data_IF_713194092812
#
_entry.id   IF_713194092812
#
_cell.length_a   1.000
_cell.length_b   1.000
_cell.length_c   1.000
_cell.angle_alpha   90.00
_cell.angle_beta   90.00
_cell.angle_gamma   90.00
#
_symmetry.space_group_name_H-M   'P 1'
#
loop_
_entity.id
_entity.type
_entity.pdbx_description
1 polymer ?
#
# COMPACT_ATOMS: atom_id res chain seq x y z
N UNK A 1 -3.54 -9.15 -1.88
CA UNK A 1 -3.09 -9.20 -2.98
C UNK A 1 -2.55 -11.01 -3.34
N UNK A 2 -3.63 -11.45 -4.26
CA UNK A 2 -3.13 -13.04 -4.72
C UNK A 2 -2.03 -12.53 -5.75
N UNK A 3 -0.94 -13.34 -5.77
CA UNK A 3 0.21 -13.25 -6.89
C UNK A 3 -0.25 -13.17 -8.29
N UNK A 4 -1.35 -14.92 -8.32
CA UNK A 4 -1.65 -14.47 -10.01
C UNK A 4 -2.26 -13.74 -10.58
N UNK A 5 -3.09 -12.72 -9.87
CA UNK A 5 -3.70 -11.50 -10.42
C UNK A 5 -2.81 -10.50 -10.74
N UNK A 6 -1.70 -10.38 -9.82
CA UNK A 6 -0.60 -9.45 -10.33
C UNK A 6 0.49 -9.55 -11.44
N UNK A 7 0.57 -10.58 -11.69
CA UNK A 7 1.41 -11.53 -13.02
C UNK A 7 0.14 -11.42 -14.23
N UNK A 8 -1.25 -11.50 -14.33
CA UNK A 8 -2.22 -11.20 -15.20
C UNK A 8 -2.25 -9.85 -15.65
N UNK A 9 -2.15 -8.56 -14.53
CA UNK A 9 -2.09 -7.25 -14.73
C UNK A 9 -1.18 -7.00 -15.35
N UNK A 10 0.29 -7.41 -14.47
CA UNK A 10 1.74 -6.81 -15.75
C UNK A 10 1.62 -7.39 -17.02
N UNK A 11 1.21 -8.81 -17.22
CA UNK A 11 1.31 -9.60 -18.54
C UNK A 11 0.19 -8.59 -19.37
N UNK A 12 -0.72 -7.44 -18.82
CA UNK A 12 -1.71 -6.90 -19.89
C UNK A 12 -1.08 -5.26 -19.68
N UNK A 13 -0.05 -4.97 -19.30
CA UNK A 13 0.74 -4.19 -19.50
C UNK A 13 0.40 -3.12 -18.26
N UNK A 14 -0.27 -3.38 -16.96
CA UNK A 14 -0.30 -2.50 -16.41
C UNK A 14 0.92 -2.90 -14.79
N UNK A 15 0.93 -1.13 -14.70
CA UNK A 15 2.37 -1.52 -13.99
C UNK A 15 1.88 -2.06 -12.26
N UNK A 16 2.44 -2.48 -11.99
CA UNK A 16 1.62 -3.24 -10.38
C UNK A 16 2.61 -2.80 -9.66
N UNK A 17 3.16 -1.56 -8.53
CA UNK A 17 3.74 -1.14 -7.52
C UNK A 17 3.05 -0.88 -6.49
N UNK A 18 3.92 -0.51 -5.31
CA UNK A 18 3.75 0.15 -3.93
C UNK A 18 3.16 0.91 -3.51
N UNK A 19 2.30 1.55 -2.70
CA UNK A 19 1.45 2.19 -2.37
C UNK A 19 3.20 3.48 -1.72
N UNK A 20 3.76 3.16 -1.31
CA UNK A 20 5.14 4.46 -1.67
C UNK A 20 5.75 4.25 -2.39
N UNK A 21 5.81 3.89 -3.68
CA UNK A 21 6.03 4.20 -5.02
C UNK A 21 5.17 4.96 -5.99
N UNK A 22 3.78 5.04 -5.56
CA UNK A 22 3.05 5.13 -6.25
C UNK A 22 2.82 6.63 -5.39
N UNK A 23 3.14 6.96 -4.20
CA UNK A 23 3.07 8.47 -3.45
C UNK A 23 4.02 9.05 -3.37
N UNK A 24 5.66 8.24 -4.06
CA UNK A 24 6.63 8.42 -3.74
C UNK A 24 7.21 9.23 -2.23
N UNK A 25 6.83 8.19 -1.27
CA UNK A 25 6.66 8.67 -0.07
C UNK A 25 8.08 8.02 -0.05
N UNK A 26 8.89 8.94 1.09
CA UNK A 26 10.00 8.86 1.64
C UNK A 26 9.82 7.92 3.09
N UNK A 27 10.87 7.33 2.80
CA UNK A 27 10.60 6.09 4.93
C UNK A 27 10.13 6.71 5.87
N UNK A 28 10.45 7.65 6.05
CA UNK A 28 10.14 8.76 7.04
C UNK A 28 7.85 8.75 7.18
N UNK A 29 8.24 9.15 6.06
CA UNK A 29 6.47 9.57 5.74
C UNK A 29 5.84 8.00 5.58
N UNK A 30 5.95 7.12 4.96
CA UNK A 30 5.72 5.86 5.14
C UNK A 30 5.73 5.14 6.52
N UNK A 31 6.48 5.55 7.26
CA UNK A 31 5.75 5.20 8.61
C UNK A 31 4.92 6.13 9.22
N UNK A 32 5.22 7.37 9.42
CA UNK A 32 3.93 8.04 9.69
C UNK A 32 2.79 7.73 9.19
N UNK A 33 2.35 7.14 8.23
CA UNK A 33 1.09 6.71 7.65
C UNK A 33 1.09 5.78 8.16
N UNK A 34 1.65 4.73 8.50
CA UNK A 34 1.94 3.29 9.38
C UNK A 34 1.11 3.42 10.50
N UNK A 35 2.04 4.33 11.53
CA UNK A 35 1.32 4.66 12.68
C UNK A 35 -0.28 5.45 12.87
N UNK A 36 -0.78 6.35 11.52
CA UNK A 36 -1.37 7.24 11.21
C UNK A 36 -3.02 5.90 11.36
N UNK A 37 -2.09 4.95 10.03
CA UNK A 37 -3.55 4.11 10.47
C UNK A 37 -3.15 3.10 11.28
N UNK A 38 -2.36 2.64 12.13
CA UNK A 38 -2.62 1.96 13.20
C UNK A 38 -3.66 2.45 14.28
N UNK A 39 -3.50 4.04 14.65
CA UNK A 39 -4.34 4.46 15.56
C UNK A 39 -6.27 4.48 14.84
N UNK A 40 -5.78 4.57 13.68
CA UNK A 40 -7.26 4.80 12.95
C UNK A 40 -8.18 3.72 12.83
N UNK A 41 -6.99 2.47 13.16
CA UNK A 41 -7.93 0.81 13.64
C UNK A 41 -8.48 1.04 14.53
N UNK A 42 -7.43 1.18 15.39
CA UNK A 42 -7.65 0.61 17.20
C UNK A 42 -8.60 1.34 17.55
N UNK A 43 -9.11 2.60 16.91
CA UNK A 43 -10.11 3.89 16.86
C UNK A 43 -11.42 3.39 16.69
N UNK A 44 -11.61 2.47 15.62
CA UNK A 44 -12.81 1.82 14.85
C UNK A 44 -13.61 0.44 15.32
N UNK A 45 -12.81 0.48 16.52
CA UNK A 45 -13.44 -1.54 17.33
C UNK A 45 -14.47 -0.80 18.41
N UNK A 46 -15.08 0.55 18.34
CA UNK A 46 -16.12 0.87 19.12
C UNK A 46 -17.60 0.62 18.28
#
# INVERSE_FOLDING_TARGET
>A
MEQSKRELLETKGWKVGTVTEFLELTPEEAALVEIKLALSRSSKTK
#
